data_IF_964587207953
#
_entry.id   IF_964587207953
#
_cell.length_a   1.000
_cell.length_b   1.000
_cell.length_c   1.000
_cell.angle_alpha   90.00
_cell.angle_beta   90.00
_cell.angle_gamma   90.00
#
_symmetry.space_group_name_H-M   'P 1'
#
loop_
_entity.id
_entity.type
_entity.pdbx_description
1 polymer ?
#
# COMPACT_ATOMS: atom_id res chain seq x y z
N UNK A 1 -8.33 -4.70 13.18
CA UNK A 1 -8.14 -3.46 13.16
C UNK A 1 -9.72 -2.81 13.69
N UNK A 2 -10.25 -3.92 14.32
CA UNK A 2 -11.86 -2.92 14.88
C UNK A 2 -12.10 -1.93 15.76
N UNK A 3 -10.69 -1.31 16.69
CA UNK A 3 -10.67 -0.47 17.33
C UNK A 3 -10.90 0.65 16.77
N UNK A 4 -9.92 0.46 15.69
CA UNK A 4 -9.55 2.02 14.89
C UNK A 4 -10.37 2.54 13.79
N UNK A 5 -11.36 1.30 12.96
CA UNK A 5 -12.37 1.74 12.12
C UNK A 5 -13.77 2.84 12.47
N UNK A 6 -13.66 3.20 13.63
CA UNK A 6 -14.52 4.09 14.39
C UNK A 6 -14.10 4.82 15.02
N UNK A 7 -13.08 5.77 15.42
CA UNK A 7 -12.21 6.53 15.98
C UNK A 7 -13.04 7.48 14.85
N UNK A 8 -13.88 8.95 15.29
CA UNK A 8 -14.16 9.81 14.72
C UNK A 8 -13.14 10.38 14.56
N UNK A 9 -12.92 10.61 12.74
CA UNK A 9 -11.88 11.54 12.01
C UNK A 9 -11.79 13.41 12.27
N UNK A 10 -12.84 13.22 12.71
CA UNK A 10 -13.00 14.74 13.83
C UNK A 10 -13.54 15.48 12.25
N UNK A 11 -12.37 16.10 12.26
CA UNK A 11 -12.60 17.32 10.82
C UNK A 11 -12.05 16.74 9.56
N UNK A 12 -11.63 15.45 9.88
CA UNK A 12 -11.26 14.59 8.68
C UNK A 12 -11.63 14.55 7.20
N UNK A 13 -11.20 14.58 5.95
CA UNK A 13 -12.05 14.37 4.91
C UNK A 13 -11.20 13.00 4.38
N UNK A 14 -12.32 12.04 4.44
CA UNK A 14 -11.09 10.38 3.66
C UNK A 14 -11.00 10.32 2.08
N UNK A 15 -11.00 11.40 1.32
CA UNK A 15 -10.89 11.54 0.01
C UNK A 15 -10.75 12.74 -0.83
N UNK A 16 -10.39 12.83 -1.60
CA UNK A 16 -10.57 14.50 -2.66
C UNK A 16 -12.09 13.96 -2.67
N UNK A 17 -12.75 13.46 -4.06
CA UNK A 17 -14.38 13.19 -3.51
C UNK A 17 -15.29 13.82 -2.59
N UNK A 18 -14.76 13.34 -1.72
CA UNK A 18 -15.66 13.91 -0.57
C UNK A 18 -15.67 15.33 -0.11
N UNK A 19 -14.03 15.94 -0.51
CA UNK A 19 -13.62 17.17 -0.43
C UNK A 19 -14.81 17.94 -1.84
N UNK A 20 -14.71 17.77 -3.05
CA UNK A 20 -14.84 18.38 -3.63
C UNK A 20 -16.66 18.31 -3.97
N UNK A 21 -17.29 16.90 -3.52
CA UNK A 21 -18.86 17.27 -2.94
C UNK A 21 -18.93 18.22 -1.59
N UNK A 22 -17.94 18.14 -0.86
CA UNK A 22 -18.32 19.27 0.25
C UNK A 22 -18.14 20.61 0.03
N UNK A 23 -17.18 20.76 -0.97
CA UNK A 23 -16.82 22.45 -1.23
C UNK A 23 -17.77 22.98 -2.27
N UNK A 24 -18.48 22.00 -3.24
CA UNK A 24 -19.84 22.93 -4.23
C UNK A 24 -20.94 23.14 -3.28
N UNK A 25 -21.12 22.57 -1.82
CA UNK A 25 -22.04 23.23 -1.33
C UNK A 25 -22.26 24.48 -0.53
N UNK A 26 -20.90 24.73 -0.79
CA UNK A 26 -20.77 26.30 0.41
C UNK A 26 -20.71 27.39 -0.71
N UNK A 27 -21.49 28.38 0.39
CA UNK A 27 -21.06 29.86 -0.49
C UNK A 27 -20.10 30.51 0.20
N UNK A 28 -19.41 31.08 -0.66
CA UNK A 28 -17.74 31.99 0.54
C UNK A 28 -17.98 33.29 0.31
N UNK A 29 -18.10 34.04 1.44
CA UNK A 29 -18.16 35.55 1.40
C UNK A 29 -16.71 36.11 1.20
N UNK A 30 -16.22 36.06 0.27
CA UNK A 30 -14.99 36.53 0.18
C UNK A 30 -14.05 38.08 0.48
N UNK A 31 -15.65 38.91 0.71
CA UNK A 31 -15.50 40.14 1.24
C UNK A 31 -14.34 40.30 2.92
N UNK A 32 -15.70 39.02 3.59
CA UNK A 32 -15.29 38.77 4.73
C UNK A 32 -14.10 37.86 5.41
N UNK A 33 -13.67 36.88 4.53
CA UNK A 33 -13.43 35.95 4.52
C UNK A 33 -11.79 35.54 3.86
N UNK A 34 -10.84 35.15 4.53
CA UNK A 34 -9.61 34.45 3.95
C UNK A 34 -9.68 33.03 4.17
N UNK A 35 -8.86 32.52 3.21
CA UNK A 35 -8.55 31.26 3.30
C UNK A 35 -7.31 30.95 3.02
N UNK A 36 -6.84 29.68 3.58
CA UNK A 36 -5.16 29.57 3.30
C UNK A 36 -5.00 27.83 4.18
N UNK A 37 -3.95 27.50 3.86
CA UNK A 37 -3.30 25.91 4.56
C UNK A 37 -2.24 25.98 5.33
N UNK A 38 -2.91 25.07 6.03
CA UNK A 38 -1.20 24.44 7.07
C UNK A 38 -1.31 23.45 6.71
N UNK A 39 0.35 22.99 6.92
CA UNK A 39 0.73 21.73 6.57
C UNK A 39 1.35 21.52 7.91
N UNK A 40 1.36 20.16 8.23
CA UNK A 40 2.03 19.67 9.60
C UNK A 40 3.42 19.39 9.01
N UNK A 41 4.70 19.87 9.63
CA UNK A 41 6.07 19.68 9.11
C UNK A 41 6.49 18.32 9.90
N UNK A 42 6.68 16.99 8.59
CA UNK A 42 7.04 16.08 9.14
C UNK A 42 6.42 15.22 10.23
N UNK A 43 4.81 14.87 10.04
CA UNK A 43 3.81 14.46 10.67
C UNK A 43 4.56 13.35 11.39
N UNK A 44 4.89 12.05 11.06
CA UNK A 44 4.59 10.93 11.37
C UNK A 44 6.36 10.59 12.17
N UNK A 45 7.30 11.67 11.73
CA UNK A 45 8.41 11.96 12.97
C UNK A 45 8.22 11.90 14.15
N UNK A 46 7.43 13.01 13.97
CA UNK A 46 7.17 14.30 14.97
C UNK A 46 5.71 14.03 16.05
N UNK A 47 5.56 12.65 15.55
CA UNK A 47 4.03 11.75 16.42
C UNK A 47 4.89 11.53 18.12
N UNK A 48 4.49 12.26 19.06
CA UNK A 48 5.22 11.58 20.37
C UNK A 48 4.33 10.71 21.11
N UNK A 49 5.36 9.50 20.96
CA UNK A 49 4.60 7.97 20.65
C UNK A 49 4.35 7.42 22.63
N UNK A 50 4.70 8.29 23.16
CA UNK A 50 3.97 7.96 24.86
C UNK A 50 3.16 8.83 25.03
N UNK A 51 2.94 10.31 24.25
CA UNK A 51 1.48 10.36 24.60
C UNK A 51 0.36 10.01 23.65
N UNK A 52 0.93 9.45 22.14
CA UNK A 52 -0.08 8.36 21.64
C UNK A 52 -0.27 7.21 22.12
N UNK A 53 0.24 6.60 23.10
CA UNK A 53 0.03 5.53 24.04
C UNK A 53 -1.28 5.83 24.81
N UNK A 54 -0.59 7.03 25.92
CA UNK A 54 -1.66 7.40 27.01
C UNK A 54 -2.83 7.45 26.38
N UNK A 55 -3.23 8.19 24.94
CA UNK A 55 -4.17 8.91 24.59
C UNK A 55 -4.49 7.54 24.30
N UNK A 56 -4.27 6.30 23.33
CA UNK A 56 -4.83 5.11 23.30
C UNK A 56 -5.34 4.20 24.58
N UNK A 57 -4.93 4.85 25.56
CA UNK A 57 -5.06 3.54 26.86
C UNK A 57 -6.09 4.54 27.49
N UNK A 58 -6.31 5.89 27.70
CA UNK A 58 -7.50 6.74 27.74
C UNK A 58 -8.84 6.35 27.35
N UNK A 59 -8.45 6.51 25.57
CA UNK A 59 -9.80 6.28 24.85
C UNK A 59 -10.40 4.83 25.30
N UNK A 60 -9.33 3.94 25.24
CA UNK A 60 -9.72 2.29 25.34
C UNK A 60 -10.11 2.15 26.74
N UNK A 61 -9.91 2.85 27.84
CA UNK A 61 -10.07 2.19 29.05
C UNK A 61 -11.08 3.26 30.02
N UNK A 62 -10.31 4.54 29.90
CA UNK A 62 -11.15 5.47 30.59
C UNK A 62 -11.99 6.31 30.46
N UNK A 63 -12.35 6.33 29.11
CA UNK A 63 -13.85 6.67 28.66
C UNK A 63 -14.88 5.73 28.18
N UNK A 64 -14.84 4.75 28.55
CA UNK A 64 -15.71 3.86 28.34
C UNK A 64 -16.58 3.66 26.87
N UNK A 65 -15.81 4.13 25.58
CA UNK A 65 -16.03 4.41 24.42
C UNK A 65 -15.98 3.49 24.02
N UNK A 66 -15.28 2.83 24.17
CA UNK A 66 -15.11 1.42 23.51
C UNK A 66 -16.18 0.00 23.66
N UNK A 67 -16.66 -0.02 24.62
CA UNK A 67 -17.69 -0.29 25.13
C UNK A 67 -19.41 -0.02 24.69
N UNK A 68 -19.06 1.55 24.57
CA UNK A 68 -20.75 2.25 23.72
C UNK A 68 -20.27 2.20 22.95
N UNK A 69 -19.16 2.23 21.86
CA UNK A 69 -19.36 2.17 20.49
C UNK A 69 -19.55 0.88 19.88
N UNK A 70 -19.86 -0.14 20.44
CA UNK A 70 -19.80 -1.45 19.92
C UNK A 70 -20.40 -2.19 20.00
N UNK A 71 -22.35 -2.06 19.89
CA UNK A 71 -23.51 -2.62 20.33
C UNK A 71 -23.79 -4.22 19.51
N UNK A 72 -23.22 -4.02 18.03
CA UNK A 72 -22.88 -4.54 16.70
C UNK A 72 -21.72 -6.09 17.43
N UNK A 73 -20.68 -5.49 17.62
CA UNK A 73 -19.56 -6.19 18.32
C UNK A 73 -18.87 -6.54 18.74
N UNK A 74 -19.91 -6.53 20.13
CA UNK A 74 -19.86 -6.68 21.18
C UNK A 74 -19.71 -8.74 21.71
N UNK A 75 -20.77 -9.19 20.46
CA UNK A 75 -20.17 -10.72 20.88
C UNK A 75 -19.12 -11.08 20.10
N UNK A 76 -19.13 -10.14 18.67
CA UNK A 76 -17.55 -10.63 17.78
C UNK A 76 -16.43 -10.52 18.62
N UNK A 77 -16.39 -8.95 19.29
CA UNK A 77 -14.86 -8.39 19.98
C UNK A 77 -15.42 -9.46 20.93
N UNK A 78 -15.89 -9.61 21.52
CA UNK A 78 -15.50 -10.92 23.11
C UNK A 78 -14.81 -11.93 22.61
N UNK A 79 -15.62 -12.83 21.47
CA UNK A 79 -14.78 -13.74 20.76
C UNK A 79 -13.14 -13.77 20.21
N UNK A 80 -13.24 -12.79 19.24
CA UNK A 80 -12.35 -12.60 19.06
C UNK A 80 -11.20 -11.47 19.56
N UNK A 81 -11.28 -10.68 20.28
CA UNK A 81 -10.57 -10.18 21.22
C UNK A 81 -10.46 -10.60 22.88
N UNK A 82 -10.14 -11.70 23.68
CA UNK A 82 -9.99 -11.43 25.05
C UNK A 82 -9.64 -9.85 25.69
N UNK A 83 -10.23 -9.32 26.88
CA UNK A 83 -10.28 -8.46 27.19
C UNK A 83 -8.62 -8.08 28.05
N UNK A 84 -7.92 -7.60 27.58
CA UNK A 84 -6.89 -7.34 27.47
C UNK A 84 -6.19 -6.46 28.34
N UNK A 85 -5.53 -6.53 29.35
CA UNK A 85 -5.73 -5.72 30.76
C UNK A 85 -4.71 -4.66 30.18
N UNK A 86 -4.83 -3.55 30.81
CA UNK A 86 -4.51 -1.92 30.59
C UNK A 86 -3.02 -2.00 30.35
N UNK A 87 -2.14 -2.36 31.70
CA UNK A 87 -0.42 -3.13 31.55
C UNK A 87 -0.17 -3.48 30.59
N UNK A 88 -0.97 -4.60 30.22
CA UNK A 88 -0.63 -5.56 28.99
C UNK A 88 -0.70 -4.89 27.73
N UNK A 89 -1.57 -3.90 27.42
CA UNK A 89 -1.65 -3.45 25.84
C UNK A 89 -0.49 -2.10 26.05
N UNK A 90 -0.39 -1.47 27.33
CA UNK A 90 0.61 -0.45 27.38
C UNK A 90 2.00 -1.26 27.10
N UNK A 91 2.70 -1.74 27.45
CA UNK A 91 3.64 -3.05 27.23
C UNK A 91 3.89 -3.03 25.74
N UNK A 92 2.60 -4.01 25.69
CA UNK A 92 2.42 -4.22 23.54
C UNK A 92 2.87 -2.84 22.80
N UNK A 93 1.89 -1.67 23.33
CA UNK A 93 2.23 -0.79 22.49
C UNK A 93 4.05 -0.35 22.54
N UNK A 94 3.81 0.26 23.68
CA UNK A 94 5.78 0.41 23.95
C UNK A 94 6.30 -0.18 22.94
N UNK A 95 6.31 -1.65 23.08
CA UNK A 95 7.39 -2.86 22.49
C UNK A 95 6.90 -2.24 21.00
N UNK A 96 5.74 -2.58 20.50
CA UNK A 96 5.42 -2.27 18.90
C UNK A 96 6.11 -0.62 18.39
N UNK A 97 5.67 0.06 18.81
CA UNK A 97 5.97 1.10 18.64
C UNK A 97 7.25 2.29 18.83
N UNK A 98 8.14 1.37 19.87
CA UNK A 98 9.50 1.60 20.19
C UNK A 98 10.58 0.73 19.71
N UNK A 99 10.47 -0.17 19.92
CA UNK A 99 11.31 -1.37 19.94
C UNK A 99 11.26 -2.10 18.34
N UNK A 100 10.09 -2.66 18.11
CA UNK A 100 9.67 -3.68 16.87
C UNK A 100 10.16 -2.41 15.34
N UNK A 101 10.34 -1.12 15.59
CA UNK A 101 10.74 -0.18 14.74
C UNK A 101 11.94 -0.54 13.73
N UNK A 102 12.38 -1.72 13.74
CA UNK A 102 13.86 -1.63 12.21
C UNK A 102 13.65 -1.92 10.82
N UNK A 103 14.41 -0.49 10.46
CA UNK A 103 14.40 -0.26 9.00
C UNK A 103 15.81 -0.73 8.39
N UNK A 104 15.94 -1.35 7.27
CA UNK A 104 17.13 -1.55 6.52
C UNK A 104 17.54 -0.44 5.39
N UNK A 105 18.58 0.13 5.81
CA UNK A 105 19.37 0.90 4.93
C UNK A 105 20.80 0.55 4.34
N UNK A 106 20.97 0.27 3.56
CA UNK A 106 22.54 0.09 2.74
C UNK A 106 22.99 -1.10 3.41
N UNK A 107 22.46 -2.14 3.82
CA UNK A 107 22.80 -3.29 4.46
C UNK A 107 23.12 -3.44 6.21
N UNK A 108 22.66 -2.20 6.60
CA UNK A 108 22.36 -2.01 7.80
C UNK A 108 21.23 -1.80 8.79
N UNK A 109 20.74 -2.38 9.65
CA UNK A 109 20.20 -2.38 10.71
C UNK A 109 19.60 -0.89 11.35
N UNK A 110 18.78 0.00 11.09
CA UNK A 110 18.76 1.11 12.20
C UNK A 110 17.07 0.90 13.32
N UNK A 111 17.24 1.26 14.41
CA UNK A 111 16.14 1.36 14.91
C UNK A 111 15.57 3.02 14.90
N UNK A 112 14.17 3.05 14.65
CA UNK A 112 13.90 4.48 14.71
C UNK A 112 13.49 4.56 16.07
N UNK A 113 13.78 5.31 16.66
CA UNK A 113 13.62 5.96 18.32
C UNK A 113 12.63 7.17 18.47
N UNK A 114 11.85 7.38 17.32
CA UNK A 114 11.42 8.59 18.06
C UNK A 114 10.18 8.37 16.45
N UNK A 115 8.56 8.99 16.92
CA UNK A 115 7.36 8.75 15.75
C UNK A 115 7.18 7.75 14.92
N UNK A 116 6.53 7.45 14.27
CA UNK A 116 5.54 6.36 13.64
C UNK A 116 6.36 6.14 12.31
N UNK A 117 6.56 5.11 11.80
CA UNK A 117 7.21 4.65 10.66
C UNK A 117 6.28 4.96 9.52
N UNK A 118 6.91 5.28 8.35
CA UNK A 118 6.83 5.65 7.11
C UNK A 118 6.85 4.79 6.54
N UNK A 119 5.59 4.18 5.89
CA UNK A 119 5.24 2.56 5.60
C UNK A 119 4.60 2.03 6.19
N UNK A 120 4.66 1.72 7.49
CA UNK A 120 3.91 1.25 8.23
C UNK A 120 2.26 1.06 7.78
N UNK A 121 1.71 0.30 7.89
CA UNK A 121 0.13 -0.22 7.45
C UNK A 121 -0.52 0.72 9.09
N UNK A 122 -0.22 0.68 10.00
CA UNK A 122 -0.92 1.47 11.64
C UNK A 122 -0.61 3.11 11.47
N UNK A 123 0.65 3.57 10.98
CA UNK A 123 0.86 4.72 10.96
C UNK A 123 -0.05 5.79 10.73
N UNK A 124 -0.86 5.63 9.48
CA UNK A 124 -1.59 7.10 8.84
C UNK A 124 -2.70 6.80 9.90
N UNK A 125 -3.01 6.00 10.58
CA UNK A 125 -4.36 5.93 11.56
C UNK A 125 -3.58 6.51 12.92
N UNK A 126 -2.69 6.16 13.45
CA UNK A 126 -2.11 6.34 14.59
C UNK A 126 -1.80 8.08 14.19
N UNK A 127 -1.10 8.52 13.57
CA UNK A 127 -0.99 9.68 13.41
C UNK A 127 -2.59 10.57 13.53
N UNK A 128 -3.48 10.10 12.51
CA UNK A 128 -4.86 10.75 12.76
C UNK A 128 -5.35 10.51 13.83
N UNK A 129 -5.34 9.38 14.40
CA UNK A 129 -6.03 9.67 15.92
C UNK A 129 -5.04 10.09 16.73
N UNK A 130 -3.63 10.30 16.71
CA UNK A 130 -3.34 11.55 17.62
C UNK A 130 -3.50 12.66 17.28
N UNK A 131 -3.34 13.53 16.11
CA UNK A 131 -3.57 14.85 15.46
C UNK A 131 -5.37 14.81 16.17
N UNK A 132 -6.34 13.93 16.19
CA UNK A 132 -7.59 14.56 16.43
C UNK A 132 -7.59 14.67 17.98
N UNK A 133 -7.35 14.00 18.72
CA UNK A 133 -7.21 14.30 20.18
C UNK A 133 -6.23 15.59 20.63
N UNK A 134 -5.45 16.18 19.88
CA UNK A 134 -4.86 17.26 20.31
C UNK A 134 -5.41 18.76 19.71
N UNK A 135 -6.28 18.71 18.32
CA UNK A 135 -6.48 19.25 17.69
C UNK A 135 -8.41 19.52 18.31
N UNK A 136 -9.14 18.62 18.23
CA UNK A 136 -10.57 17.99 18.30
C UNK A 136 -11.16 19.39 19.56
N UNK A 137 -11.05 19.69 20.61
CA UNK A 137 -11.69 20.20 21.46
C UNK A 137 -11.29 21.84 21.26
N UNK A 138 -9.88 22.07 20.77
CA UNK A 138 -9.28 23.33 20.05
C UNK A 138 -9.47 24.12 19.65
N UNK A 139 -10.26 23.07 18.12
CA UNK A 139 -11.02 23.55 17.32
C UNK A 139 -12.41 23.66 17.06
N UNK A 140 -13.04 23.08 18.10
CA UNK A 140 -14.34 22.87 18.15
C UNK A 140 -14.67 24.27 18.94
N UNK A 141 -13.41 25.03 20.01
CA UNK A 141 -13.80 26.05 20.83
C UNK A 141 -13.40 27.24 19.94
N UNK A 142 -12.46 27.47 18.96
CA UNK A 142 -12.24 28.18 17.71
C UNK A 142 -13.36 28.53 17.06
N UNK A 143 -14.07 27.34 16.75
CA UNK A 143 -15.46 27.85 15.90
C UNK A 143 -16.37 28.42 16.50
N UNK A 144 -17.19 27.88 17.72
CA UNK A 144 -17.50 28.76 18.55
C UNK A 144 -17.64 30.16 19.19
N UNK A 145 -15.84 30.33 19.06
CA UNK A 145 -15.73 31.53 18.79
C UNK A 145 -15.75 32.42 18.08
N UNK A 146 -15.99 32.04 16.44
CA UNK A 146 -15.64 32.42 14.80
C UNK A 146 -14.62 32.86 14.76
N UNK A 147 -13.75 32.34 15.63
CA UNK A 147 -12.34 32.49 14.83
C UNK A 147 -11.99 31.71 13.73
N UNK A 148 -12.85 30.34 13.88
CA UNK A 148 -12.64 29.58 12.09
C UNK A 148 -14.05 29.50 12.19
N UNK A 149 -14.20 29.73 10.43
CA UNK A 149 -15.26 29.24 9.95
C UNK A 149 -15.47 27.92 9.50
N UNK A 150 -14.49 27.09 8.60
CA UNK A 150 -14.36 26.03 8.51
C UNK A 150 -13.37 25.78 8.58
N UNK A 151 -13.07 24.00 8.94
CA UNK A 151 -11.65 23.81 9.13
C UNK A 151 -11.73 21.97 8.51
N UNK A 152 -10.73 21.74 8.02
CA UNK A 152 -10.73 20.24 6.91
C UNK A 152 -9.15 19.48 6.86
N UNK A 153 -9.43 18.66 7.52
CA UNK A 153 -8.09 18.08 7.65
C UNK A 153 -8.02 16.66 6.56
N UNK A 154 -6.90 16.68 5.99
CA UNK A 154 -6.56 15.25 5.40
C UNK A 154 -5.19 14.88 5.72
N UNK A 155 -4.64 14.13 6.52
CA UNK A 155 -4.06 13.26 7.27
C UNK A 155 -2.98 14.74 7.72
N UNK A 156 -2.01 14.96 7.42
CA UNK A 156 -0.84 16.23 7.51
C UNK A 156 -1.73 17.97 7.10
N UNK A 157 -2.39 17.36 5.94
CA UNK A 157 -2.62 19.04 5.05
C UNK A 157 -4.11 19.67 6.01
N UNK A 158 -4.54 20.47 6.11
CA UNK A 158 -5.23 21.25 6.74
C UNK A 158 -5.79 22.33 5.78
N UNK A 159 -7.37 23.03 5.79
CA UNK A 159 -7.67 23.46 4.87
C UNK A 159 -8.42 24.76 5.98
N UNK A 160 -8.07 25.86 6.13
CA UNK A 160 -8.84 26.33 6.71
C UNK A 160 -9.07 27.78 5.98
N UNK A 161 -11.01 27.99 6.63
CA UNK A 161 -11.54 29.15 6.23
C UNK A 161 -11.81 30.27 7.10
N UNK A 162 -11.34 31.32 7.31
CA UNK A 162 -11.30 32.05 8.36
C UNK A 162 -11.66 33.54 8.53
N UNK A 163 -12.28 34.74 9.47
CA UNK A 163 -12.84 36.06 9.38
C UNK A 163 -11.30 36.54 8.58
N UNK A 164 -11.37 37.66 7.83
CA UNK A 164 -9.95 38.71 7.52
C UNK A 164 -9.39 38.74 8.67
N UNK A 165 -7.58 38.84 8.43
CA UNK A 165 -6.97 39.19 9.46
C UNK A 165 -6.72 38.08 10.62
N UNK A 166 -7.31 36.86 10.61
CA UNK A 166 -7.76 35.84 11.62
C UNK A 166 -6.24 35.00 11.77
N UNK A 167 -5.55 34.83 10.16
CA UNK A 167 -4.87 33.60 10.14
C UNK A 167 -3.47 33.91 11.02
N UNK A 168 -2.91 34.65 11.01
CA UNK A 168 -1.54 34.67 12.25
C UNK A 168 -2.06 34.03 13.59
N UNK A 169 -2.79 35.10 14.51
CA UNK A 169 -3.49 34.52 15.26
C UNK A 169 -4.17 32.64 15.46
N UNK A 170 -4.51 32.25 14.55
CA UNK A 170 -4.99 31.15 14.54
C UNK A 170 -3.37 30.35 13.89
N UNK A 171 -2.59 30.76 13.22
CA UNK A 171 -1.46 30.02 13.03
C UNK A 171 -0.40 29.29 14.30
N UNK A 172 -0.63 30.82 15.49
CA UNK A 172 0.26 30.87 16.64
C UNK A 172 -0.55 29.79 17.19
N UNK A 173 -1.73 29.53 17.43
CA UNK A 173 -2.77 28.60 18.33
C UNK A 173 -2.26 27.41 18.11
N UNK A 174 -2.50 27.36 16.48
CA UNK A 174 -1.76 25.57 16.10
C UNK A 174 -0.61 24.81 16.56
N UNK A 175 0.65 25.89 16.49
CA UNK A 175 1.80 25.73 16.80
C UNK A 175 1.88 25.70 18.11
N UNK A 176 0.83 25.86 18.88
CA UNK A 176 0.75 25.80 20.79
C UNK A 176 -0.27 24.53 20.98
N UNK A 177 -0.87 23.79 19.94
CA UNK A 177 -1.45 22.88 20.30
C UNK A 177 -0.42 21.47 21.19
N UNK A 178 0.27 21.00 20.45
CA UNK A 178 1.25 19.98 21.32
C UNK A 178 2.80 20.57 20.57
N UNK A 179 4.02 20.45 22.04
CA UNK A 179 5.00 21.15 21.39
C UNK A 179 5.95 20.52 19.96
N UNK A 180 5.78 18.94 20.12
CA UNK A 180 5.91 18.30 19.05
C UNK A 180 5.54 18.41 17.83
N UNK A 181 4.53 19.37 17.72
CA UNK A 181 3.54 18.93 16.13
C UNK A 181 3.73 21.01 16.13
N UNK A 182 4.42 21.28 14.43
CA UNK A 182 4.51 22.35 14.32
C UNK A 182 3.59 22.29 12.82
N UNK A 183 2.97 23.52 12.89
CA UNK A 183 2.71 23.62 11.02
C UNK A 183 3.09 24.62 10.15
N UNK A 184 2.95 24.97 9.26
CA UNK A 184 3.63 26.16 8.03
C UNK A 184 2.08 26.28 7.43
N UNK A 185 2.69 27.31 7.87
CA UNK A 185 1.20 28.60 6.82
C UNK A 185 1.79 28.74 5.29
N UNK A 186 0.52 28.27 4.34
CA UNK A 186 0.92 27.98 2.88
C UNK A 186 -0.39 28.78 2.73
N UNK A 187 0.06 30.09 1.81
CA UNK A 187 -0.86 31.14 1.83
C UNK A 187 -1.50 30.94 -0.23
N UNK A 188 -2.68 31.65 -0.74
CA UNK A 188 -3.21 31.54 -1.86
C UNK A 188 -1.84 32.50 -2.53
N UNK A 189 -0.82 31.69 -3.77
CA UNK A 189 0.01 32.49 -4.47
C UNK A 189 -1.03 32.89 -5.89
N UNK A 190 -1.12 34.00 -6.39
CA UNK A 190 -1.87 34.88 -7.42
C UNK A 190 -2.95 34.23 -7.47
N UNK A 191 -3.90 34.20 -6.04
CA UNK A 191 -5.32 33.93 -5.76
C UNK A 191 -5.68 32.22 -6.53
N UNK A 192 -4.25 31.91 -5.88
CA UNK A 192 -4.68 30.28 -6.42
C UNK A 192 -4.15 29.49 -5.27
N UNK A 193 -5.00 28.53 -4.51
CA UNK A 193 -4.57 27.83 -3.01
C UNK A 193 -4.39 26.15 -3.82
N UNK A 194 -3.23 25.67 -3.59
CA UNK A 194 -3.32 23.65 -3.83
C UNK A 194 -3.75 23.67 -2.19
N UNK A 195 -4.96 22.58 -2.48
CA UNK A 195 -5.43 21.36 -1.85
C UNK A 195 -5.70 20.41 -1.93
N UNK A 196 -4.57 19.15 -1.85
CA UNK A 196 -5.01 17.45 -2.16
C UNK A 196 -5.07 18.06 -3.54
N UNK A 197 -5.59 17.34 -4.57
CA UNK A 197 -5.58 16.97 -5.57
C UNK A 197 -6.40 18.44 -6.51
N UNK A 198 -6.40 19.35 -5.98
CA UNK A 198 -7.39 21.06 -6.53
C UNK A 198 -6.39 22.02 -6.27
N UNK A 199 -7.12 22.72 -7.24
CA UNK A 199 -6.71 24.38 -6.65
C UNK A 199 -7.84 24.71 -6.81
N UNK A 200 -7.71 25.85 -5.42
CA UNK A 200 -8.91 26.49 -4.79
C UNK A 200 -8.29 27.54 -5.83
N UNK A 201 -9.35 28.58 -6.54
CA UNK A 201 -8.82 30.05 -6.83
C UNK A 201 -10.52 30.80 -6.67
N UNK A 202 -10.21 32.55 -6.83
CA UNK A 202 -11.72 32.96 -6.79
C UNK A 202 -11.73 33.48 -8.18
N UNK A 203 -13.00 33.00 -8.59
CA UNK A 203 -13.72 33.20 -9.74
C UNK A 203 -14.15 34.09 -10.41
N UNK A 204 -13.53 34.59 -11.56
CA UNK A 204 -13.75 36.00 -11.70
C UNK A 204 -15.39 35.85 -12.26
N UNK A 205 -16.28 34.85 -12.51
CA UNK A 205 -17.36 35.02 -13.25
C UNK A 205 -18.36 34.62 -11.90
N UNK A 206 -18.13 34.16 -10.93
CA UNK A 206 -19.09 34.27 -10.10
C UNK A 206 -18.97 34.81 -8.62
N UNK A 207 -17.83 35.45 -8.54
CA UNK A 207 -17.35 36.22 -7.31
C UNK A 207 -17.73 35.23 -6.18
N UNK A 208 -17.40 34.30 -6.76
CA UNK A 208 -17.09 32.79 -5.08
C UNK A 208 -16.00 32.35 -5.62
N UNK A 209 -15.68 31.62 -4.58
CA UNK A 209 -14.15 30.36 -4.66
C UNK A 209 -14.88 29.03 -5.12
N UNK A 210 -13.80 28.64 -6.45
CA UNK A 210 -14.22 27.42 -7.10
C UNK A 210 -13.12 26.48 -7.49
N UNK A 211 -13.26 25.61 -7.38
CA UNK A 211 -11.89 24.41 -7.83
C UNK A 211 -11.84 23.62 -9.09
N UNK A 212 -10.81 23.55 -9.60
CA UNK A 212 -9.95 23.25 -10.22
C UNK A 212 -9.09 22.39 -10.31
N UNK A 213 -8.85 21.24 -11.31
CA UNK A 213 -7.71 20.03 -11.23
C UNK A 213 -6.36 20.70 -10.92
N UNK A 214 -5.97 20.39 -9.75
CA UNK A 214 -4.72 20.52 -9.85
C UNK A 214 -3.88 19.85 -10.76
N UNK A 215 -2.51 20.58 -11.61
CA UNK A 215 -1.66 19.67 -12.53
C UNK A 215 -0.81 18.53 -11.89
N UNK A 216 -1.13 17.33 -12.50
CA UNK A 216 -0.23 16.42 -11.23
C UNK A 216 1.16 16.17 -13.19
N UNK A 217 2.41 16.48 -12.87
CA UNK A 217 3.73 16.17 -13.17
C UNK A 217 4.07 14.75 -14.06
N UNK A 218 3.40 13.92 -13.25
CA UNK A 218 3.33 12.59 -14.06
C UNK A 218 2.17 11.47 -13.35
N UNK A 219 1.14 11.69 -14.70
CA UNK A 219 0.06 10.28 -14.67
C UNK A 219 0.60 9.64 -15.38
N UNK A 220 1.16 8.53 -14.81
CA UNK A 220 1.59 7.30 -15.67
C UNK A 220 0.32 6.45 -16.03
N UNK A 221 -0.17 6.92 -17.45
CA UNK A 221 -1.43 6.48 -17.88
C UNK A 221 -0.82 5.21 -18.60
N UNK A 222 -1.38 4.30 -19.09
CA UNK A 222 -1.11 2.98 -19.89
C UNK A 222 -1.36 3.49 -21.17
N UNK A 223 0.04 2.99 -22.31
CA UNK A 223 -0.04 2.87 -23.49
C UNK A 223 -1.23 1.98 -23.83
N UNK A 224 -1.80 2.66 -25.26
CA UNK A 224 -2.76 1.56 -26.21
C UNK A 224 -1.96 0.24 -26.31
N UNK A 225 -0.94 0.49 -26.50
CA UNK A 225 0.30 -0.65 -26.88
C UNK A 225 0.74 -1.78 -26.00
N UNK A 226 0.10 -0.95 -24.61
CA UNK A 226 0.80 -1.88 -23.32
C UNK A 226 0.23 -3.52 -23.07
N UNK A 227 0.50 -4.01 -22.54
CA UNK A 227 0.17 -5.64 -22.63
C UNK A 227 -1.39 -5.73 -21.80
N UNK A 228 -1.33 -4.48 -20.64
CA UNK A 228 -2.94 -4.78 -20.15
C UNK A 228 -4.24 -5.11 -20.89
N UNK A 229 -4.96 -5.64 -20.50
CA UNK A 229 -6.52 -6.01 -20.71
C UNK A 229 -7.05 -5.00 -21.21
N UNK A 230 -7.75 -4.89 -22.27
CA UNK A 230 -8.81 -4.11 -23.05
C UNK A 230 -9.98 -3.39 -22.30
N UNK A 231 -10.11 -4.00 -21.48
CA UNK A 231 -11.05 -3.47 -20.39
C UNK A 231 -10.79 -2.70 -19.30
N UNK A 232 -9.50 -3.21 -18.69
CA UNK A 232 -8.84 -2.33 -17.82
C UNK A 232 -8.07 -0.76 -18.62
N UNK A 233 -7.87 -0.38 -19.83
CA UNK A 233 -7.55 0.48 -20.71
C UNK A 233 -8.58 1.00 -20.39
N UNK A 234 -9.93 0.79 -20.95
CA UNK A 234 -10.90 1.78 -21.08
C UNK A 234 -11.66 2.14 -19.93
N UNK A 235 -11.22 1.44 -18.59
CA UNK A 235 -11.85 2.17 -17.72
C UNK A 235 -10.77 2.76 -16.87
N UNK A 236 -9.26 3.04 -17.66
CA UNK A 236 -8.75 3.71 -16.95
C UNK A 236 -9.03 5.72 -17.61
N UNK A 237 -9.17 5.02 -18.76
CA UNK A 237 -9.86 6.44 -19.46
C UNK A 237 -11.02 6.52 -18.95
N UNK A 238 -12.18 6.12 -18.81
CA UNK A 238 -13.24 6.65 -18.01
C UNK A 238 -13.29 7.19 -17.02
N UNK A 239 -12.50 6.55 -15.86
CA UNK A 239 -11.83 7.20 -14.42
C UNK A 239 -11.20 8.29 -14.84
N UNK A 240 -10.83 8.63 -15.71
CA UNK A 240 -9.88 10.06 -15.74
C UNK A 240 -11.16 10.92 -16.39
N UNK A 241 -11.64 11.00 -17.03
CA UNK A 241 -12.53 12.10 -17.73
C UNK A 241 -13.67 12.50 -16.21
N UNK A 242 -14.08 11.25 -15.93
CA UNK A 242 -15.05 11.32 -14.81
C UNK A 242 -14.38 12.33 -13.95
N UNK A 243 -12.96 11.79 -13.26
CA UNK A 243 -12.03 12.69 -12.44
C UNK A 243 -11.96 13.50 -12.86
N UNK A 244 -11.91 14.35 -13.92
CA UNK A 244 -11.43 15.63 -14.22
C UNK A 244 -13.16 16.50 -13.68
N UNK A 245 -14.25 15.03 -13.97
CA UNK A 245 -15.98 16.25 -13.59
C UNK A 245 -15.77 16.29 -12.45
N UNK A 246 -15.33 15.61 -11.72
CA UNK A 246 -15.63 15.79 -10.10
C UNK A 246 -14.76 16.43 -9.81
N UNK A 247 -13.64 17.15 -10.16
CA UNK A 247 -12.36 18.10 -9.94
C UNK A 247 -12.09 19.87 -10.22
N UNK A 248 -13.62 19.45 -11.15
CA UNK A 248 -13.75 20.92 -11.67
C UNK A 248 -15.18 21.68 -11.79
N UNK A 249 -15.31 22.51 -11.43
CA UNK A 249 -16.18 23.08 -10.93
C UNK A 249 -16.63 24.41 -11.99
N UNK A 250 -16.43 25.10 -12.32
CA UNK A 250 -16.67 25.75 -13.70
C UNK A 250 -16.87 24.49 -14.94
N UNK A 251 -17.59 24.81 -16.19
CA UNK A 251 -17.34 24.66 -17.26
C UNK A 251 -16.38 24.52 -18.13
N UNK A 252 -15.99 25.72 -18.62
CA UNK A 252 -14.59 26.40 -18.89
C UNK A 252 -13.56 25.42 -18.48
N UNK A 253 -13.13 25.12 -17.44
CA UNK A 253 -12.41 24.42 -16.79
C UNK A 253 -12.27 22.89 -16.77
N UNK A 254 -13.44 22.53 -17.23
CA UNK A 254 -13.83 21.06 -17.12
C UNK A 254 -13.71 21.31 -18.76
N UNK A 255 -13.77 22.27 -19.62
CA UNK A 255 -13.24 21.75 -20.74
C UNK A 255 -12.02 21.91 -21.46
N UNK A 256 -11.43 22.40 -20.68
CA UNK A 256 -9.69 22.85 -20.75
C UNK A 256 -8.88 21.15 -20.74
N UNK A 257 -9.69 20.99 -19.08
CA UNK A 257 -9.06 19.47 -18.80
C UNK A 257 -9.93 18.31 -19.65
N UNK A 258 -11.15 18.72 -20.05
CA UNK A 258 -11.20 17.56 -21.18
C UNK A 258 -10.22 17.31 -22.63
N UNK A 259 -9.92 18.25 -23.05
CA UNK A 259 -9.45 18.34 -23.87
C UNK A 259 -7.68 18.16 -24.07
N UNK A 260 -7.36 18.49 -22.64
CA UNK A 260 -5.89 18.46 -22.20
C UNK A 260 -6.02 16.56 -21.80
N UNK A 261 -6.75 16.35 -21.03
CA UNK A 261 -7.27 14.91 -21.49
C UNK A 261 -6.88 13.81 -22.61
N UNK A 262 -7.67 14.32 -23.51
CA UNK A 262 -8.00 13.33 -24.55
C UNK A 262 -6.67 13.75 -25.50
N UNK A 263 -6.54 14.72 -25.97
CA UNK A 263 -4.73 14.97 -26.24
C UNK A 263 -3.83 13.82 -25.54
N UNK A 264 -3.55 13.97 -24.27
CA UNK A 264 -3.02 13.07 -23.98
C UNK A 264 -2.89 11.28 -23.97
N UNK A 265 -4.59 10.95 -24.09
CA UNK A 265 -4.52 9.46 -24.83
C UNK A 265 -4.16 9.05 -25.84
N UNK A 266 -5.30 10.15 -26.72
CA UNK A 266 -4.62 10.12 -28.37
C UNK A 266 -3.05 10.14 -28.45
N UNK A 267 -2.01 10.50 -27.60
CA UNK A 267 -0.69 10.61 -27.59
C UNK A 267 -0.57 9.38 -27.35
N UNK A 268 -0.91 8.59 -26.58
CA UNK A 268 -0.74 7.45 -25.92
C UNK A 268 -1.31 6.53 -27.08
N UNK A 269 -1.61 6.48 -28.59
CA UNK A 269 -2.39 5.54 -29.56
C UNK A 269 -3.23 5.11 -28.95
N UNK A 270 -4.44 5.86 -28.24
CA UNK A 270 -6.05 5.65 -28.14
C UNK A 270 -6.76 6.02 -29.60
N UNK A 271 -7.57 5.73 -29.83
CA UNK A 271 -8.20 6.31 -30.71
C UNK A 271 -9.60 6.93 -30.77
N UNK A 272 -9.54 8.43 -31.60
CA UNK A 272 -10.11 9.48 -31.03
C UNK A 272 -11.97 9.14 -30.93
N UNK A 273 -12.01 8.06 -31.70
CA UNK A 273 -13.40 7.59 -31.22
C UNK A 273 -13.84 6.54 -29.75
N UNK A 274 -12.71 5.88 -29.35
CA UNK A 274 -12.29 5.29 -27.99
C UNK A 274 -12.18 6.49 -27.14
N UNK A 275 -11.51 7.73 -27.46
CA UNK A 275 -11.63 8.52 -25.76
C UNK A 275 -12.58 9.63 -25.91
N UNK A 276 -13.12 9.96 -27.40
CA UNK A 276 -14.65 10.36 -27.14
C UNK A 276 -16.25 9.70 -26.52
N UNK A 277 -15.71 8.26 -26.73
CA UNK A 277 -16.84 7.62 -25.74
C UNK A 277 -16.78 7.67 -24.63
N UNK A 278 -15.54 7.16 -23.80
CA UNK A 278 -14.88 7.46 -23.04
C UNK A 278 -15.30 8.67 -22.00
N UNK A 279 -15.33 9.66 -22.64
CA UNK A 279 -15.40 11.55 -22.21
C UNK A 279 -17.16 11.45 -22.53
N UNK A 280 -17.93 11.09 -23.46
CA UNK A 280 -19.44 10.72 -23.54
C UNK A 280 -20.13 10.25 -22.28
N UNK A 281 -19.46 9.23 -21.69
CA UNK A 281 -20.15 8.11 -20.73
C UNK A 281 -19.52 8.94 -19.30
N UNK A 282 -18.42 10.22 -19.07
CA UNK A 282 -18.26 10.52 -17.95
C UNK A 282 -19.41 11.81 -18.31
N UNK A 283 -19.74 11.98 -18.89
CA UNK A 283 -20.78 13.59 -19.15
C UNK A 283 -22.20 12.68 -18.63
N UNK A 284 -22.16 11.64 -18.46
CA UNK A 284 -23.62 10.98 -18.90
C UNK A 284 -23.23 10.28 -17.82
N UNK A 285 -23.44 9.87 -16.70
CA UNK A 285 -22.40 9.29 -15.71
C UNK A 285 -23.41 10.70 -14.41
N UNK A 286 -24.52 10.35 -14.07
CA UNK A 286 -25.28 10.84 -12.93
C UNK A 286 -24.66 10.81 -11.87
N UNK A 287 -24.66 11.54 -10.67
CA UNK A 287 -24.42 11.02 -9.83
C UNK A 287 -25.01 9.88 -9.03
N UNK A 288 -24.71 8.61 -9.40
CA UNK A 288 -25.50 7.36 -8.70
C UNK A 288 -24.49 7.22 -7.57
N UNK A 289 -24.83 7.80 -6.56
CA UNK A 289 -24.93 7.38 -5.58
C UNK A 289 -25.50 6.12 -4.96
N UNK A 290 -26.14 5.09 -6.16
CA UNK A 290 -26.62 4.23 -5.93
C UNK A 290 -25.86 2.76 -6.64
N UNK A 291 -24.69 2.47 -6.96
CA UNK A 291 -24.15 1.30 -7.05
C UNK A 291 -24.30 0.82 -5.97
N UNK A 292 -25.59 -0.58 -5.67
CA UNK A 292 -25.02 -1.56 -4.95
C UNK A 292 -24.02 -1.98 -4.51
N UNK A 293 -23.70 -1.92 -3.33
CA UNK A 293 -22.12 -1.55 -3.18
C UNK A 293 -21.96 -3.47 -3.38
N UNK A 294 -21.39 -3.80 -4.99
CA UNK A 294 -20.78 -5.28 -5.04
C UNK A 294 -20.16 -5.94 -3.85
N UNK A 295 -19.44 -5.38 -3.01
CA UNK A 295 -18.75 -6.27 -1.68
C UNK A 295 -20.12 -6.07 -1.03
N UNK A 296 -21.10 -5.52 -0.58
CA UNK A 296 -22.42 -6.21 0.13
C UNK A 296 -23.37 -7.01 -0.66
N UNK A 297 -23.16 -7.41 -1.92
CA UNK A 297 -24.24 -8.51 -2.36
C UNK A 297 -22.62 -9.86 -2.14
N UNK A 298 -22.09 -9.36 -2.58
CA UNK A 298 -20.64 -10.79 -1.61
C UNK A 298 -20.68 -11.21 -0.93
N UNK A 299 -20.88 -10.13 0.42
CA UNK A 299 -21.14 -10.55 1.91
C UNK A 299 -22.25 -11.11 1.95
N UNK A 300 -23.62 -10.55 1.79
CA UNK A 300 -24.97 -11.56 1.70
C UNK A 300 -24.79 -12.52 1.24
N UNK A 301 -23.99 -13.07 -0.27
CA UNK A 301 -24.43 -14.26 -0.81
C UNK A 301 -22.93 -14.59 -0.94
N UNK A 302 -21.93 -15.17 0.22
CA UNK A 302 -20.29 -15.41 -0.20
C UNK A 302 -20.66 -17.03 -1.21
N UNK A 303 -21.31 -18.08 -0.58
CA UNK A 303 -21.56 -18.96 -1.25
C UNK A 303 -21.54 -19.18 -2.85
N UNK A 304 -22.31 -18.12 -3.35
CA UNK A 304 -22.53 -17.88 -4.80
C UNK A 304 -21.35 -17.46 -6.08
N UNK A 305 -21.08 -16.05 -4.91
CA UNK A 305 -20.11 -15.80 -5.40
C UNK A 305 -18.42 -15.93 -5.51
N UNK A 306 -17.84 -16.64 -6.39
CA UNK A 306 -16.71 -17.29 -6.71
C UNK A 306 -15.77 -16.40 -7.42
N UNK A 307 -14.47 -16.18 -6.80
CA UNK A 307 -13.33 -15.36 -8.01
C UNK A 307 -12.10 -16.43 -8.07
N UNK A 308 -12.01 -16.17 -9.41
CA UNK A 308 -10.65 -16.84 -9.73
C UNK A 308 -9.55 -16.01 -10.61
N UNK A 309 -8.52 -15.87 -9.91
CA UNK A 309 -7.57 -15.10 -10.44
C UNK A 309 -6.93 -15.67 -11.30
N UNK A 310 -6.64 -14.89 -12.70
CA UNK A 310 -5.86 -16.02 -13.44
C UNK A 310 -5.12 -14.89 -14.17
N UNK A 311 -3.49 -15.24 -14.12
CA UNK A 311 -2.45 -14.77 -14.72
C UNK A 311 -3.26 -13.99 -16.25
N UNK A 312 -2.25 -12.78 -16.06
CA UNK A 312 -2.67 -12.28 -17.65
C UNK A 312 -0.92 -12.12 -18.25
N UNK A 313 -0.74 -12.73 -19.04
CA UNK A 313 0.00 -12.77 -20.19
C UNK A 313 -0.27 -12.63 -21.75
N UNK A 314 -1.60 -12.66 -22.01
CA UNK A 314 -1.94 -12.28 -23.61
C UNK A 314 -3.41 -12.23 -23.45
N UNK A 315 -3.84 -11.16 -24.73
CA UNK A 315 -5.07 -11.20 -24.73
C UNK A 315 -5.90 -12.41 -25.37
N UNK A 316 -5.54 -13.67 -24.74
CA UNK A 316 -5.73 -15.33 -25.25
C UNK A 316 -6.45 -15.30 -23.89
N UNK A 317 -5.95 -15.03 -22.60
CA UNK A 317 -6.20 -15.09 -21.47
C UNK A 317 -7.77 -14.89 -21.09
N UNK A 318 -8.13 -13.56 -21.20
CA UNK A 318 -9.29 -12.59 -21.60
C UNK A 318 -10.11 -13.54 -22.24
N UNK A 319 -10.07 -14.12 -23.55
CA UNK A 319 -10.93 -14.69 -24.21
C UNK A 319 -11.24 -16.21 -23.48
N UNK A 320 -10.25 -17.05 -22.94
CA UNK A 320 -10.62 -17.85 -21.85
C UNK A 320 -11.11 -17.83 -20.51
N UNK A 321 -11.37 -16.34 -19.88
CA UNK A 321 -11.80 -15.86 -19.12
C UNK A 321 -13.46 -15.71 -19.42
N UNK A 322 -13.71 -15.27 -20.98
CA UNK A 322 -15.18 -15.15 -21.52
C UNK A 322 -15.50 -16.41 -21.74
N UNK A 323 -14.89 -17.41 -21.98
CA UNK A 323 -15.39 -18.94 -22.02
C UNK A 323 -15.92 -19.31 -21.06
N UNK A 324 -14.83 -19.98 -19.70
CA UNK A 324 -14.83 -19.92 -18.70
C UNK A 324 -16.32 -19.78 -17.89
N UNK A 325 -16.30 -18.26 -17.76
CA UNK A 325 -18.04 -17.27 -17.15
C UNK A 325 -19.08 -18.37 -17.94
N UNK A 326 -18.87 -18.27 -19.75
CA UNK A 326 -20.00 -18.94 -20.17
C UNK A 326 -20.53 -20.16 -20.26
N UNK A 327 -19.34 -20.97 -19.82
CA UNK A 327 -19.10 -22.39 -19.59
C UNK A 327 -20.06 -22.81 -17.99
N UNK A 328 -19.41 -21.95 -16.77
CA UNK A 328 -19.85 -22.00 -15.72
C UNK A 328 -21.73 -21.04 -15.81
N UNK A 329 -21.82 -20.48 -16.52
CA UNK A 329 -23.35 -20.27 -16.33
C UNK A 329 -24.19 -21.39 -17.30
N UNK A 330 -23.81 -21.76 -17.77
CA UNK A 330 -24.12 -22.85 -18.86
C UNK A 330 -24.58 -23.92 -17.92
N UNK A 331 -23.44 -24.34 -17.02
CA UNK A 331 -23.88 -25.81 -16.27
C UNK A 331 -24.45 -25.58 -15.00
N UNK A 332 -23.92 -24.15 -14.05
CA UNK A 332 -24.57 -23.59 -12.88
C UNK A 332 -25.05 -22.26 -12.54
N UNK A 333 -26.35 -21.93 -13.12
CA UNK A 333 -27.13 -20.65 -13.41
C UNK A 333 -26.87 -19.75 -12.14
N UNK A 334 -27.19 -20.33 -11.04
CA UNK A 334 -26.64 -19.61 -9.67
C UNK A 334 -25.50 -19.54 -9.59
N UNK A 335 -24.47 -19.93 -10.25
CA UNK A 335 -23.27 -19.65 -9.61
C UNK A 335 -22.41 -18.38 -10.18
N UNK A 336 -22.27 -17.38 -9.92
CA UNK A 336 -21.34 -16.19 -10.07
C UNK A 336 -19.86 -16.08 -10.21
N UNK A 337 -19.76 -16.67 -11.51
CA UNK A 337 -17.75 -17.01 -11.40
C UNK A 337 -17.50 -15.38 -12.12
N UNK A 338 -16.27 -15.04 -10.76
CA UNK A 338 -16.12 -13.56 -11.42
C UNK A 338 -14.70 -13.91 -11.68
N UNK A 339 -13.84 -13.43 -12.94
CA UNK A 339 -12.11 -14.02 -12.90
C UNK A 339 -11.60 -12.29 -13.23
N UNK A 340 -10.67 -12.31 -11.85
CA UNK A 340 -9.80 -11.47 -11.99
C UNK A 340 -8.35 -11.79 -12.63
N UNK A 341 -8.18 -10.85 -13.52
CA UNK A 341 -6.57 -10.72 -14.18
C UNK A 341 -5.38 -10.30 -13.13
N UNK A 342 -4.58 -11.22 -13.20
CA UNK A 342 -3.14 -11.00 -11.98
C UNK A 342 -2.58 -10.77 -13.20
N UNK A 343 -1.95 -9.42 -13.10
CA UNK A 343 -0.69 -8.70 -14.54
C UNK A 343 0.58 -9.26 -13.40
N UNK A 344 1.32 -9.89 -14.44
CA UNK A 344 2.46 -9.95 -13.65
C UNK A 344 3.56 -8.67 -13.32
N UNK A 345 4.18 -8.41 -12.02
CA UNK A 345 4.63 -6.86 -11.76
C UNK A 345 6.05 -7.62 -12.36
N UNK A 346 5.77 -7.04 -13.73
CA UNK A 346 7.31 -6.91 -14.34
C UNK A 346 8.49 -6.07 -13.91
N UNK A 347 7.92 -5.23 -12.92
CA UNK A 347 8.81 -4.04 -12.06
C UNK A 347 9.86 -5.17 -11.09
N UNK A 348 8.79 -5.50 -10.03
CA UNK A 348 9.88 -6.83 -9.12
C UNK A 348 10.22 -7.15 -9.64
N UNK A 349 9.93 -8.06 -11.16
CA UNK A 349 10.73 -8.93 -11.79
C UNK A 349 12.29 -8.61 -11.86
N UNK A 350 12.13 -6.95 -12.72
CA UNK A 350 12.99 -6.67 -13.20
C UNK A 350 13.97 -6.04 -11.90
N UNK A 351 13.42 -5.21 -11.31
CA UNK A 351 14.11 -4.69 -9.73
C UNK A 351 14.60 -5.80 -9.10
N UNK A 352 13.64 -7.11 -8.84
CA UNK A 352 14.83 -8.10 -8.16
C UNK A 352 15.65 -8.37 -8.88
N UNK A 353 16.23 -8.39 -9.82
CA UNK A 353 17.05 -8.80 -10.66
C UNK A 353 17.77 -8.14 -10.82
N UNK A 354 17.97 -6.52 -10.94
CA UNK A 354 18.48 -5.51 -11.01
C UNK A 354 19.41 -5.52 -9.49
N UNK A 355 18.74 -5.84 -8.51
CA UNK A 355 19.43 -5.84 -6.91
C UNK A 355 20.01 -7.07 -6.62
N UNK A 356 19.81 -8.28 -7.58
CA UNK A 356 20.77 -9.56 -7.77
C UNK A 356 22.12 -9.77 -7.24
N UNK A 357 22.86 -8.07 -7.72
CA UNK A 357 24.18 -7.73 -7.92
C UNK A 357 24.90 -8.03 -6.27
N UNK A 358 23.87 -8.52 -5.50
CA UNK A 358 24.64 -8.27 -3.96
C UNK A 358 24.96 -10.00 -4.41
N UNK A 359 25.95 -10.31 -3.67
CA UNK A 359 26.81 -11.44 -3.44
C UNK A 359 25.65 -12.89 -3.30
N UNK A 360 25.31 -13.45 -4.22
CA UNK A 360 25.03 -14.47 -3.87
C UNK A 360 25.05 -15.36 -2.29
N UNK A 361 25.97 -15.38 -1.93
CA UNK A 361 26.73 -15.80 -0.47
C UNK A 361 25.83 -15.41 0.68
N UNK A 362 25.03 -13.97 0.46
CA UNK A 362 24.64 -13.08 1.70
C UNK A 362 23.15 -13.04 1.82
N UNK A 363 22.67 -13.77 0.68
CA UNK A 363 20.77 -14.16 0.85
C UNK A 363 20.70 -14.91 2.18
N UNK A 364 19.52 -14.10 2.53
CA UNK A 364 18.65 -14.27 3.35
C UNK A 364 17.37 -15.34 3.27
N UNK A 365 16.45 -16.21 3.91
CA UNK A 365 15.57 -16.76 3.91
C UNK A 365 15.68 -17.34 2.72
N UNK A 366 16.22 -18.02 1.85
CA UNK A 366 16.25 -19.11 0.66
C UNK A 366 16.23 -20.24 0.51
N UNK A 367 16.15 -20.72 -0.40
CA UNK A 367 16.51 -21.93 -1.01
C UNK A 367 17.57 -21.94 -1.67
N UNK A 368 18.28 -22.71 -1.58
CA UNK A 368 19.92 -22.74 -2.68
C UNK A 368 20.06 -24.05 -3.16
N UNK A 369 20.93 -24.43 -4.02
CA UNK A 369 21.13 -25.23 -4.65
C UNK A 369 22.92 -25.62 -4.89
N UNK A 370 23.31 -26.78 -4.20
CA UNK A 370 24.67 -27.41 -4.69
C UNK A 370 24.94 -27.96 -5.76
N UNK A 371 25.84 -27.64 -6.41
CA UNK A 371 26.17 -28.45 -7.90
C UNK A 371 27.53 -28.49 -7.85
N UNK A 372 27.77 -29.78 -7.75
CA UNK A 372 29.06 -30.88 -7.74
C UNK A 372 29.62 -30.42 -9.30
N UNK A 373 30.89 -30.58 -9.47
CA UNK A 373 32.05 -30.85 -10.72
C UNK A 373 31.17 -32.24 -11.36
N UNK A 374 30.60 -33.32 -11.13
CA UNK A 374 30.33 -34.44 -11.50
C UNK A 374 28.99 -33.94 -11.52
N UNK A 375 27.58 -34.82 -12.03
CA UNK A 375 26.25 -34.53 -12.27
C UNK A 375 25.58 -34.16 -10.60
N UNK A 376 25.90 -34.46 -9.39
CA UNK A 376 25.43 -34.75 -8.05
C UNK A 376 25.36 -33.32 -7.92
N UNK A 377 23.60 -33.11 -7.16
CA UNK A 377 23.19 -32.12 -6.50
C UNK A 377 22.89 -32.07 -5.20
N UNK A 378 22.82 -30.93 -4.50
CA UNK A 378 22.14 -31.11 -3.38
C UNK A 378 21.07 -29.51 -3.24
N UNK A 379 19.88 -29.56 -2.82
CA UNK A 379 19.42 -28.77 -2.62
C UNK A 379 18.78 -28.46 -0.90
N UNK A 380 18.94 -27.37 -0.55
CA UNK A 380 18.47 -26.74 0.96
C UNK A 380 17.99 -25.90 1.05
N UNK A 381 17.39 -25.36 2.60
CA UNK A 381 16.92 -23.98 2.90
C UNK A 381 17.54 -23.45 3.96
N UNK A 382 17.44 -22.46 3.60
CA UNK A 382 18.46 -21.66 5.33
C UNK A 382 17.76 -20.73 5.42
N UNK A 383 17.83 -19.96 6.84
CA UNK A 383 17.38 -18.42 7.02
C UNK A 383 18.83 -17.51 6.74
N UNK A 384 20.43 -18.45 6.81
CA UNK A 384 21.32 -17.49 6.06
C UNK A 384 21.96 -18.03 5.19
N UNK A 385 21.98 -17.35 3.90
CA UNK A 385 23.20 -18.15 3.24
C UNK A 385 24.71 -18.42 4.22
N UNK A 386 25.61 -17.15 4.85
CA UNK A 386 26.58 -17.00 4.82
C UNK A 386 26.71 -18.29 6.11
N UNK A 387 26.11 -18.27 6.95
CA UNK A 387 25.97 -19.41 8.34
C UNK A 387 26.20 -20.69 7.60
N UNK A 388 24.84 -21.13 6.50
CA UNK A 388 24.70 -22.42 6.03
C UNK A 388 25.70 -22.78 5.28
N UNK A 389 27.02 -21.38 4.51
CA UNK A 389 27.97 -22.03 4.44
C UNK A 389 29.39 -22.62 4.79
N UNK A 390 29.33 -22.05 6.04
CA UNK A 390 29.72 -21.99 7.17
C UNK A 390 29.49 -23.71 7.66
N UNK A 391 28.43 -24.14 7.94
CA UNK A 391 28.30 -25.57 8.31
C UNK A 391 28.69 -26.25 7.08
N UNK A 392 28.19 -26.17 6.11
CA UNK A 392 28.56 -27.00 4.91
C UNK A 392 30.03 -27.29 5.31
N UNK A 393 30.82 -26.55 5.26
CA UNK A 393 31.94 -26.38 5.46
C UNK A 393 33.29 -27.16 5.85
N UNK A 394 32.66 -27.78 7.33
CA UNK A 394 32.32 -28.79 8.44
C UNK A 394 32.08 -29.48 7.93
N UNK A 395 33.25 -30.68 8.49
CA UNK A 395 33.66 -32.10 8.65
C UNK A 395 31.85 -32.72 9.25
N UNK A 396 31.20 -33.51 8.97
CA UNK A 396 29.81 -34.18 9.57
C UNK A 396 29.93 -35.19 9.02
N UNK A 397 29.11 -35.94 9.58
CA UNK A 397 28.46 -37.45 8.97
C UNK A 397 27.11 -36.83 8.33
N UNK A 398 26.26 -36.00 8.70
CA UNK A 398 25.01 -35.64 8.39
C UNK A 398 25.38 -34.41 6.88
N UNK A 399 26.55 -33.73 6.66
CA UNK A 399 26.96 -32.69 5.38
C UNK A 399 26.89 -33.10 4.43
N UNK A 400 26.18 -33.85 3.21
CA UNK A 400 26.11 -34.43 2.72
C UNK A 400 26.52 -33.66 0.90
N UNK A 401 27.28 -31.85 1.28
CA UNK A 401 27.37 -31.81 0.28
C UNK A 401 29.23 -31.67 0.70
N UNK A 402 29.40 -31.61 1.98
CA UNK A 402 31.09 -31.78 2.11
C UNK A 402 31.34 -33.70 1.98
N UNK A 403 30.41 -34.48 2.89
CA UNK A 403 31.09 -35.81 2.47
C UNK A 403 31.16 -35.99 0.94
N UNK A 404 29.95 -35.87 -0.43
CA UNK A 404 30.42 -36.27 -1.66
C UNK A 404 31.67 -35.02 -1.81
N UNK A 405 32.43 -33.63 -1.79
CA UNK A 405 33.13 -33.39 -2.36
C UNK A 405 34.45 -33.99 -2.18
N UNK A 406 34.57 -34.71 -0.41
CA UNK A 406 35.61 -35.28 -0.01
C UNK A 406 35.79 -36.60 -0.89
N UNK A 407 35.05 -37.20 -1.59
CA UNK A 407 35.06 -38.68 -1.64
C UNK A 407 35.28 -38.40 -3.78
N UNK A 408 34.55 -37.11 -3.91
CA UNK A 408 34.40 -36.98 -5.31
C UNK A 408 35.93 -36.58 -6.34
N UNK A 409 36.14 -38.12 -7.09
CA UNK A 409 37.44 -37.63 -7.61
C UNK A 409 37.21 -36.41 -8.76
N UNK A 410 36.27 -36.32 -9.81
CA UNK A 410 36.14 -35.04 -10.47
C UNK A 410 36.67 -33.85 -9.61
N UNK A 411 35.74 -33.75 -7.84
CA UNK A 411 36.03 -32.38 -7.52
C UNK A 411 37.02 -31.94 -7.16
N UNK A 412 37.67 -33.31 -6.73
CA UNK A 412 39.07 -32.96 -6.28
C UNK A 412 40.44 -32.86 -7.49
N UNK A 413 40.02 -33.49 -8.60
CA UNK A 413 40.55 -33.12 -9.96
C UNK A 413 40.67 -31.82 -10.39
N UNK A 414 39.53 -31.03 -10.34
CA UNK A 414 38.98 -29.65 -10.94
C UNK A 414 39.88 -28.49 -9.88
N UNK A 415 39.40 -28.75 -8.32
CA UNK A 415 39.89 -27.65 -7.26
C UNK A 415 41.61 -27.61 -7.08
N UNK A 416 42.11 -28.91 -8.02
CA UNK A 416 43.50 -28.74 -8.19
C UNK A 416 44.21 -28.20 -8.98
N UNK A 417 43.05 -28.00 -10.35
CA UNK A 417 43.25 -27.39 -11.33
C UNK A 417 43.43 -25.88 -11.14
N UNK A 418 42.36 -25.65 -10.59
CA UNK A 418 41.48 -24.33 -10.43
C UNK A 418 42.44 -23.06 -9.91
N UNK A 419 43.44 -23.68 -8.96
CA UNK A 419 44.41 -22.81 -8.27
C UNK A 419 43.76 -21.61 -7.21
N UNK A 420 42.70 -22.48 -7.44
CA UNK A 420 41.44 -21.40 -5.78
C UNK A 420 42.00 -21.87 -4.98
N UNK A 421 41.46 -21.38 -3.74
CA UNK A 421 41.35 -21.78 -2.29
C UNK A 421 39.96 -22.50 -2.40
N UNK A 422 40.44 -23.61 -1.80
CA UNK A 422 39.76 -25.15 -1.48
C UNK A 422 37.80 -24.33 -0.89
N UNK A 423 37.90 -23.38 -0.33
CA UNK A 423 36.51 -22.81 0.48
C UNK A 423 36.21 -21.99 -0.74
N UNK A 424 36.92 -20.89 -1.36
CA UNK A 424 36.42 -20.46 -2.23
C UNK A 424 35.93 -21.11 -3.49
N UNK A 425 36.60 -21.91 -3.77
CA UNK A 425 35.72 -23.05 -4.94
C UNK A 425 35.17 -23.78 -4.59
N UNK A 426 34.95 -24.28 -2.92
CA UNK A 426 33.82 -24.76 -2.93
C UNK A 426 32.40 -24.17 -2.60
N UNK A 427 32.43 -22.56 -2.09
CA UNK A 427 31.47 -21.66 -2.15
C UNK A 427 31.10 -21.17 -3.74
N UNK A 428 31.83 -21.20 -4.53
CA UNK A 428 31.57 -20.96 -5.97
C UNK A 428 30.18 -22.17 -6.77
N UNK A 429 30.32 -23.10 -5.81
CA UNK A 429 29.44 -24.28 -5.91
C UNK A 429 27.81 -24.13 -5.76
N UNK A 430 27.79 -23.17 -5.25
CA UNK A 430 26.48 -22.49 -4.65
C UNK A 430 25.69 -22.35 -5.51
N UNK A 431 24.56 -22.01 -5.33
CA UNK A 431 23.77 -20.87 -5.73
C UNK A 431 22.45 -21.06 -5.46
N UNK A 432 21.65 -19.34 -5.21
CA UNK A 432 20.34 -19.11 -4.82
C UNK A 432 19.33 -19.42 -5.76
N UNK A 433 18.35 -20.42 -5.23
CA UNK A 433 17.71 -20.60 -6.63
C UNK A 433 16.01 -19.85 -6.33
N UNK A 434 16.05 -19.31 -4.62
CA UNK A 434 15.01 -18.41 -4.47
C UNK A 434 14.83 -17.98 -3.07
N UNK A 435 14.37 -16.64 -2.83
CA UNK A 435 14.70 -15.81 -2.10
C UNK A 435 13.48 -15.11 -1.32
N UNK A 436 13.54 -14.35 0.04
CA UNK A 436 13.02 -13.82 0.30
C UNK A 436 11.54 -14.58 0.99
N UNK A 437 11.93 -15.52 0.95
CA UNK A 437 10.43 -16.67 1.63
C UNK A 437 10.47 -16.51 3.13
N UNK A 438 9.13 -16.65 3.41
CA UNK A 438 8.62 -17.35 4.70
C UNK A 438 9.22 -18.43 5.09
N UNK A 439 8.49 -19.31 6.23
CA UNK A 439 9.40 -20.32 6.76
C UNK A 439 8.67 -21.75 6.18
N UNK A 440 7.40 -21.28 5.60
CA UNK A 440 6.36 -22.64 4.98
C UNK A 440 6.37 -22.44 3.19
N UNK A 441 7.16 -21.54 3.03
CA UNK A 441 7.12 -21.17 1.48
C UNK A 441 8.76 -22.31 1.31
N UNK A 442 9.91 -21.96 2.22
CA UNK A 442 11.30 -22.37 1.71
C UNK A 442 11.06 -24.15 1.94
N UNK A 443 10.33 -24.44 2.84
CA UNK A 443 10.10 -26.12 2.80
C UNK A 443 9.28 -26.45 1.83
N UNK A 444 8.46 -25.96 1.52
CA UNK A 444 7.91 -26.54 0.52
C UNK A 444 8.43 -26.17 -0.98
N UNK A 445 8.91 -25.20 -0.97
CA UNK A 445 9.85 -24.87 -2.71
C UNK A 445 11.34 -25.68 -2.40
N UNK A 446 11.55 -26.09 -1.35
CA UNK A 446 12.90 -27.28 -0.91
C UNK A 446 12.56 -28.26 -1.58
N UNK A 447 11.46 -28.72 -1.07
CA UNK A 447 10.81 -30.21 -1.19
C UNK A 447 10.23 -30.41 -3.05
N UNK A 448 9.97 -29.19 -3.47
CA UNK A 448 9.67 -29.31 -4.78
C UNK A 448 10.89 -29.36 -6.08
N UNK A 449 11.74 -28.18 -5.63
CA UNK A 449 13.21 -28.22 -5.94
C UNK A 449 13.97 -29.75 -6.11
N UNK A 450 13.97 -30.53 -5.07
CA UNK A 450 14.36 -31.73 -4.57
C UNK A 450 13.83 -32.66 -5.72
N UNK A 451 12.43 -32.83 -6.18
CA UNK A 451 11.63 -33.67 -7.03
C UNK A 451 12.30 -33.43 -8.13
N UNK A 452 12.33 -31.82 -8.60
CA UNK A 452 12.04 -31.40 -10.29
C UNK A 452 13.48 -31.76 -10.48
N UNK A 453 14.41 -31.74 -9.99
CA UNK A 453 15.76 -31.82 -10.03
C UNK A 453 16.12 -32.59 -9.91
N UNK A 454 15.83 -33.91 -9.46
CA UNK A 454 16.15 -35.25 -9.08
C UNK A 454 17.13 -35.51 -8.49
N UNK A 455 17.39 -34.21 -7.47
CA UNK A 455 18.76 -34.02 -6.60
C UNK A 455 19.41 -35.17 -5.46
N UNK A 456 20.03 -35.73 -6.14
CA UNK A 456 20.92 -37.46 -5.73
C UNK A 456 21.25 -37.53 -4.34
N UNK A 457 21.82 -36.35 -4.04
CA UNK A 457 22.17 -35.90 -2.36
C UNK A 457 21.18 -36.08 -1.36
N UNK A 458 20.05 -35.09 -1.64
CA UNK A 458 18.93 -35.29 -0.66
C UNK A 458 18.43 -36.49 -0.63
N UNK A 459 18.86 -37.48 0.20
CA UNK A 459 18.00 -38.43 0.62
C UNK A 459 16.42 -38.90 1.25
N UNK A 460 16.27 -37.49 1.90
CA UNK A 460 15.09 -37.49 2.49
C UNK A 460 13.97 -37.40 2.31
N UNK A 461 14.27 -37.31 0.70
CA UNK A 461 12.40 -36.90 0.29
C UNK A 461 11.42 -38.07 0.55
N UNK A 462 11.41 -38.88 0.97
CA UNK A 462 11.21 -40.55 1.05
C UNK A 462 9.72 -40.32 1.42
N UNK A 463 9.77 -39.42 2.87
CA UNK A 463 8.97 -38.94 3.71
C UNK A 463 7.94 -37.54 3.53
N UNK A 464 8.06 -36.60 2.78
CA UNK A 464 7.44 -35.66 2.42
C UNK A 464 6.40 -36.31 1.67
N UNK A 465 4.83 -36.34 1.98
CA UNK A 465 3.64 -36.93 1.61
C UNK A 465 3.14 -35.44 0.86
N UNK A 466 3.80 -35.05 -0.06
CA UNK A 466 3.12 -33.97 -0.87
C UNK A 466 2.28 -34.73 -1.89
N UNK A 467 0.67 -34.67 -1.18
CA UNK A 467 -0.29 -34.60 -2.25
C UNK A 467 -0.48 -33.59 -2.80
N UNK A 468 -0.02 -33.25 -4.72
CA UNK A 468 -0.72 -33.02 -5.02
C UNK A 468 -2.47 -32.64 -5.89
N UNK A 469 -2.76 -31.85 -4.88
CA UNK A 469 -4.37 -31.10 -5.28
C UNK A 469 -4.70 -30.59 -6.33
#
# INVERSE_FOLDING_TARGET
>A
MPLFEKFPTGFGINSSKEFGGWFRKQIFCLNEMEYFSLDVKKLFPSVCTETLIDQILTETYDKNRAVQMLPRFRDKAQKLFPPIPKHLLKIMLTKTLTQFTALEFNGRYFRQCKGLGIGDITSPVLANFFLHNIEHEKIKKMKSEGLILHYLRYCDDCLIFAPKGSRERITRAFNEFHPSIKYELDLPEKGELKFLDFIIYESETSNNLEIKSAPKESVTMDAQSSIAPKNMKIGILKSEFIRAKLRNSENVELQKAYESLSNKFINLGYTPKTVEAAKEHAQEERDQTNKTDWAEEIKNNPERNHCLALPFTSQRVSKIAADLRKLVKTFTPEFNLRIAHKTLNVRNSIVANLYSVKDPLTAVKCVYEFQCVCPSSYIGETISMEARLEQHFQPSRENKPYLHITECVKYQKELRRSRIDPRSFFNSRFRVIERNLDYLEREKLEAVHIVLKDSDLNKQVQHANISFV
#
